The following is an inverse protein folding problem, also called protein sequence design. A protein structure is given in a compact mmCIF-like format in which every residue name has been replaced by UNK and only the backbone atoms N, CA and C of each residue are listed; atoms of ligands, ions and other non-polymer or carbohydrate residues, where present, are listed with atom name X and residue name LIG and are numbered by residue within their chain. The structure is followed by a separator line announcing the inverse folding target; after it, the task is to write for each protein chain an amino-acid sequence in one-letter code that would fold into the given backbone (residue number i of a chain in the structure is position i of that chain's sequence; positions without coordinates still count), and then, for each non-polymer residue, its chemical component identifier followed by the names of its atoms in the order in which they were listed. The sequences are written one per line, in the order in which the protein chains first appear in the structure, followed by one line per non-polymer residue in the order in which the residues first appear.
data_IF_660324159763
#
_entry.id   IF_660324159763
#
_cell.length_a   1.000
_cell.length_b   1.000
_cell.length_c   1.000
_cell.angle_alpha   90.00
_cell.angle_beta   90.00
_cell.angle_gamma   90.00
#
_symmetry.space_group_name_H-M   'P 1'
#
loop_
_entity.id
_entity.type
_entity.pdbx_description
1 polymer ?
#
# COMPACT_ATOMS: atom_id res chain seq x y z
N UNK A 1 -13.22 8.88 -5.05
CA UNK A 1 -12.58 7.61 -5.22
C UNK A 1 -11.50 7.68 -4.14
N UNK A 2 -11.83 6.55 -3.31
CA UNK A 2 -10.88 5.92 -2.23
C UNK A 2 -10.20 4.79 -2.33
N UNK A 3 -8.90 5.29 -1.86
CA UNK A 3 -7.68 4.36 -2.44
C UNK A 3 -6.88 4.23 -1.39
N UNK A 4 -6.52 3.06 -1.35
CA UNK A 4 -5.86 2.54 -0.36
C UNK A 4 -4.10 1.97 -0.68
N UNK A 5 -3.05 2.42 -0.40
CA UNK A 5 -1.89 2.37 -0.10
C UNK A 5 -1.44 1.30 0.98
N UNK A 6 -0.56 -0.04 0.54
CA UNK A 6 -0.03 -1.18 1.63
C UNK A 6 1.20 -1.18 0.62
N UNK A 7 2.25 -0.36 2.29
CA UNK A 7 3.24 -0.44 2.35
C UNK A 7 4.14 -0.90 3.77
N UNK A 8 4.35 -2.18 3.06
CA UNK A 8 5.33 -2.74 4.61
C UNK A 8 6.56 -1.78 5.34
N UNK A 9 6.71 -0.57 5.20
CA UNK A 9 7.43 0.86 5.77
C UNK A 9 7.16 1.01 7.21
N UNK A 10 7.91 1.77 7.93
CA UNK A 10 7.77 2.26 9.11
C UNK A 10 7.92 3.85 9.03
N UNK A 11 6.30 4.32 8.52
CA UNK A 11 6.51 5.72 8.79
C UNK A 11 5.14 6.58 8.57
N UNK A 12 4.98 7.69 8.74
CA UNK A 12 3.31 8.19 8.37
C UNK A 12 3.72 9.47 6.88
N UNK A 13 2.30 10.39 6.92
CA UNK A 13 2.54 11.33 6.20
C UNK A 13 2.90 12.40 6.75
N UNK A 14 3.30 12.29 8.14
CA UNK A 14 3.97 13.26 8.98
C UNK A 14 5.50 13.30 8.62
N UNK A 15 6.00 12.23 8.89
CA UNK A 15 7.58 11.54 9.08
C UNK A 15 8.51 12.88 7.67
N UNK A 16 7.63 12.87 6.63
CA UNK A 16 8.44 13.30 5.77
C UNK A 16 8.54 14.71 5.60
N UNK A 17 8.83 15.20 6.78
CA UNK A 17 8.32 16.41 6.88
C UNK A 17 9.45 16.75 8.20
N UNK A 18 9.60 15.79 9.17
CA UNK A 18 10.31 15.78 10.40
C UNK A 18 11.69 14.93 10.11
N UNK A 19 11.48 14.32 9.27
CA UNK A 19 12.73 13.36 9.29
C UNK A 19 13.09 12.54 7.54
N UNK A 20 14.57 12.30 7.83
CA UNK A 20 15.21 11.74 6.15
C UNK A 20 14.05 10.61 5.66
N UNK A 21 13.57 10.52 4.89
CA UNK A 21 12.84 9.33 4.35
C UNK A 21 13.15 8.79 2.91
N UNK A 22 12.99 7.49 2.69
CA UNK A 22 13.72 6.80 1.67
C UNK A 22 12.86 7.14 0.11
N UNK A 23 13.24 7.14 -0.85
CA UNK A 23 12.55 7.20 -1.96
C UNK A 23 11.12 6.73 -2.15
N UNK A 24 11.29 5.91 -1.82
CA UNK A 24 9.80 5.10 -1.68
C UNK A 24 8.90 5.58 -1.04
N UNK A 25 8.96 6.08 0.12
CA UNK A 25 8.50 6.24 1.09
C UNK A 25 8.11 7.85 1.29
N UNK A 26 8.63 8.33 0.55
CA UNK A 26 8.62 10.00 -0.07
C UNK A 26 7.97 10.22 -1.34
N UNK A 27 8.32 9.30 -2.32
CA UNK A 27 7.28 9.09 -3.42
C UNK A 27 5.75 8.84 -2.73
N UNK A 28 5.16 7.57 -1.84
CA UNK A 28 4.06 7.78 -1.35
C UNK A 28 3.35 8.82 -0.62
N UNK A 29 3.85 9.31 -0.12
CA UNK A 29 4.20 10.20 0.84
C UNK A 29 3.19 11.57 0.38
N UNK A 30 4.11 12.02 -0.69
CA UNK A 30 3.54 13.22 -1.61
C UNK A 30 2.85 12.33 -2.70
N UNK A 31 2.89 11.95 -2.89
CA UNK A 31 1.51 11.63 -4.18
C UNK A 31 0.46 10.87 -3.25
N UNK A 32 0.28 10.69 -1.91
CA UNK A 32 -0.51 10.74 -1.47
C UNK A 32 -1.43 12.10 -1.20
N UNK A 33 -0.61 13.13 -0.42
CA UNK A 33 -1.50 14.42 -0.38
C UNK A 33 -1.64 15.26 -1.78
N UNK A 34 -1.08 14.63 -2.86
CA UNK A 34 -1.63 15.40 -4.34
C UNK A 34 -2.73 15.06 -4.43
N UNK A 35 -2.89 13.40 -4.58
CA UNK A 35 -4.17 12.55 -4.80
C UNK A 35 -5.21 13.00 -3.98
N UNK A 36 -4.97 13.43 -2.30
CA UNK A 36 -6.01 13.72 -1.81
C UNK A 36 -6.29 15.43 -1.82
N UNK A 37 -5.82 16.60 -2.70
CA UNK A 37 -6.15 17.70 -2.70
C UNK A 37 -6.65 17.49 -4.25
N UNK A 38 -6.59 16.67 -5.23
CA UNK A 38 -7.31 16.22 -6.29
C UNK A 38 -9.27 15.68 -5.74
N UNK A 39 -9.10 15.64 -4.65
CA UNK A 39 -10.32 14.83 -4.06
C UNK A 39 -10.62 13.53 -3.59
N UNK A 40 -9.40 12.64 -4.15
CA UNK A 40 -9.45 10.85 -3.62
C UNK A 40 -9.26 11.32 -2.35
N UNK A 41 -10.04 10.20 -1.28
CA UNK A 41 -10.35 9.31 -0.22
C UNK A 41 -8.79 8.54 0.25
N UNK A 42 -8.06 8.80 0.42
CA UNK A 42 -6.90 8.04 0.59
C UNK A 42 -6.71 7.93 2.10
N UNK A 43 -6.16 6.83 2.15
CA UNK A 43 -5.79 5.85 3.28
C UNK A 43 -4.47 4.96 2.70
N UNK A 44 -3.12 5.65 3.62
CA UNK A 44 -1.60 4.76 3.59
C UNK A 44 -1.79 3.77 5.29
N UNK A 45 -1.77 2.47 4.69
CA UNK A 45 -1.48 1.70 5.67
C UNK A 45 0.22 1.40 5.70
N UNK A 46 0.83 1.47 6.91
CA UNK A 46 2.08 1.33 6.80
C UNK A 46 2.43 0.58 8.40
N UNK A 47 3.57 0.12 9.04
CA UNK A 47 4.27 -0.22 10.22
C UNK A 47 4.47 0.71 11.12
N UNK A 48 3.68 1.80 10.85
CA UNK A 48 3.75 2.78 11.75
C UNK A 48 2.90 2.07 13.02
N UNK A 49 3.12 2.88 14.12
CA UNK A 49 2.55 2.41 15.21
C UNK A 49 1.18 3.54 15.60
N UNK A 50 1.40 4.69 15.36
CA UNK A 50 0.61 5.59 15.51
C UNK A 50 -0.71 5.77 14.24
N UNK A 51 -2.25 6.09 14.18
CA UNK A 51 -2.79 6.68 13.20
C UNK A 51 -3.11 8.12 13.15
N UNK A 52 -2.64 8.41 11.94
CA UNK A 52 -2.21 9.95 11.75
C UNK A 52 -3.50 10.40 10.41
N UNK A 53 -4.47 11.47 10.82
CA UNK A 53 -4.84 11.95 9.71
C UNK A 53 -4.92 13.42 9.45
N UNK A 54 -3.63 13.54 8.73
CA UNK A 54 -2.94 14.97 8.31
C UNK A 54 -2.77 15.25 6.36
N UNK A 55 -2.72 16.68 6.20
CA UNK A 55 -2.90 16.92 4.71
C UNK A 55 -3.97 15.66 3.85
N UNK A 56 -5.55 15.77 4.55
CA UNK A 56 -6.12 14.94 3.62
C UNK A 56 -5.92 13.25 3.12
N UNK A 57 -4.80 12.58 4.37
CA UNK A 57 -4.48 11.39 4.29
C UNK A 57 -4.86 10.58 5.36
N UNK A 58 -5.64 9.98 5.46
CA UNK A 58 -5.54 8.75 7.06
C UNK A 58 -4.23 7.95 6.64
N UNK A 59 -3.51 8.03 7.97
CA UNK A 59 -2.40 6.82 8.04
C UNK A 59 -2.81 5.67 8.91
N UNK A 60 -3.12 4.32 8.77
CA UNK A 60 -3.29 3.81 9.73
C UNK A 60 -2.39 2.46 10.19
N UNK A 61 -2.38 2.21 11.03
CA UNK A 61 -1.05 0.59 11.28
C UNK A 61 -1.36 -0.26 10.94
N UNK A 62 -0.23 -1.14 9.60
CA UNK A 62 -0.57 -2.20 9.51
C UNK A 62 -0.20 -3.55 10.14
N UNK A 63 -1.15 -3.76 11.39
CA UNK A 63 -0.69 -4.57 11.99
C UNK A 63 -0.46 -6.39 11.25
N UNK A 64 0.59 -6.55 11.90
CA UNK A 64 1.02 -8.00 11.29
C UNK A 64 1.14 -9.14 12.86
N UNK A 65 0.58 -10.23 12.59
CA UNK A 65 1.35 -11.40 14.04
C UNK A 65 1.67 -12.74 13.23
N UNK A 66 2.50 -12.70 13.34
CA UNK A 66 3.72 -14.32 12.77
C UNK A 66 3.67 -13.74 11.45
N UNK A 67 3.90 -12.73 11.04
CA UNK A 67 3.55 -12.74 9.71
C UNK A 67 2.77 -12.73 9.14
N UNK A 68 1.55 -12.78 9.19
CA UNK A 68 -0.04 -13.05 9.13
C UNK A 68 -0.23 -11.47 9.09
N UNK A 69 -1.37 -10.77 8.24
CA UNK A 69 -1.66 -9.73 7.74
C UNK A 69 -3.51 -9.74 9.25
N UNK A 70 -3.37 -8.77 10.13
CA UNK A 70 -4.64 -8.92 10.84
C UNK A 70 -5.69 -7.62 9.85
N UNK A 71 -6.18 -8.58 9.91
CA UNK A 71 -7.34 -7.60 9.06
C UNK A 71 -7.94 -6.80 10.37
N UNK A 72 -7.79 -5.28 9.88
CA UNK A 72 -8.64 -4.08 11.26
C UNK A 72 -9.37 -3.32 10.41
N UNK A 73 -10.93 -2.74 11.17
CA UNK A 73 -12.02 -2.05 10.65
C UNK A 73 -11.66 -1.50 9.18
N UNK A 74 -10.38 -0.31 9.38
CA UNK A 74 -10.08 0.38 8.24
C UNK A 74 -9.34 -0.24 6.98
N UNK A 75 -9.11 -1.56 7.39
CA UNK A 75 -8.73 -2.33 6.02
C UNK A 75 -10.11 -3.31 5.47
N UNK A 76 -10.69 -3.63 6.12
CA UNK A 76 -11.62 -3.68 5.53
C UNK A 76 -12.83 -2.83 5.11
N UNK A 77 -12.48 -1.67 5.21
CA UNK A 77 -13.24 -0.68 4.12
C UNK A 77 -13.14 -0.94 2.74
N UNK A 78 -14.55 -0.37 2.09
CA UNK A 78 -14.24 -1.06 0.72
C UNK A 78 -13.52 0.39 0.31
N UNK A 79 -12.57 -0.12 -0.55
CA UNK A 79 -11.44 0.79 -1.80
C UNK A 79 -11.97 0.77 -3.14
N UNK A 80 -11.91 1.74 -3.78
CA UNK A 80 -12.30 1.38 -5.24
C UNK A 80 -10.52 1.23 -6.14
N UNK A 81 -9.81 1.45 -5.40
CA UNK A 81 -8.20 0.91 -5.55
C UNK A 81 -7.77 0.65 -4.43
N UNK A 82 -6.38 -0.44 -4.72
CA UNK A 82 -5.90 -1.12 -3.36
C UNK A 82 -4.14 -0.74 -3.77
N UNK A 83 -3.56 -0.11 -4.31
CA UNK A 83 -1.43 -0.03 -4.50
C UNK A 83 -0.79 -0.87 -3.28
N UNK A 84 -0.29 -2.10 -3.42
CA UNK A 84 0.78 -2.79 -2.54
C UNK A 84 2.59 -1.77 -3.26
N UNK A 85 3.00 -1.20 -2.43
CA UNK A 85 3.88 0.04 -2.79
C UNK A 85 4.74 -2.09 -2.27
N UNK A 86 6.21 -1.95 -2.75
CA UNK A 86 7.39 -3.07 -2.49
C UNK A 86 7.65 -3.89 -1.82
N UNK A 87 5.87 -4.89 -1.55
CA UNK A 87 5.82 -5.94 -0.90
C UNK A 87 4.39 -6.44 -0.08
N UNK A 88 4.74 -7.48 0.39
CA UNK A 88 3.00 -8.12 0.78
C UNK A 88 2.15 -8.85 -0.01
N UNK A 89 2.58 -9.31 -1.34
CA UNK A 89 2.06 -9.39 -2.28
C UNK A 89 1.16 -11.03 -1.87
N UNK A 90 1.74 -11.98 -1.03
CA UNK A 90 0.73 -12.49 -0.48
C UNK A 90 -0.58 -12.48 0.04
N UNK A 91 -0.60 -11.23 0.47
CA UNK A 91 -2.18 -10.68 0.88
C UNK A 91 -3.15 -10.31 -0.01
N UNK A 92 -2.75 -10.14 -1.08
CA UNK A 92 -3.34 -9.86 -2.38
C UNK A 92 -4.44 -10.40 -2.57
N UNK A 93 -4.12 -11.54 -2.82
CA UNK A 93 -5.59 -12.88 -3.26
C UNK A 93 -6.61 -12.98 -1.78
N UNK A 94 -5.74 -12.73 -0.49
CA UNK A 94 -7.09 -12.49 0.95
C UNK A 94 -7.94 -11.26 0.58
N UNK A 95 -7.42 -9.85 -0.13
CA UNK A 95 -7.70 -9.06 0.19
C UNK A 95 -8.83 -8.87 -1.26
N UNK A 96 -8.39 -9.61 -2.27
CA UNK A 96 -9.04 -9.45 -3.38
C UNK A 96 -10.95 -10.16 -2.99
N UNK A 97 -11.02 -11.41 -1.98
CA UNK A 97 -11.88 -11.68 -1.24
C UNK A 97 -12.59 -11.67 -0.56
N UNK A 98 -12.07 -10.17 0.22
CA UNK A 98 -12.41 -9.44 1.53
C UNK A 98 -13.33 -7.98 0.95
N UNK A 99 -13.20 -7.91 -0.40
CA UNK A 99 -13.66 -6.46 -0.88
C UNK A 99 -14.96 -6.99 -1.83
N UNK A 100 -15.95 -6.49 -1.11
CA UNK A 100 -17.43 -6.89 -2.26
C UNK A 100 -17.61 -6.22 -3.46
N UNK A 101 -16.63 -4.55 -3.81
CA UNK A 101 -16.52 -4.20 -4.71
C UNK A 101 -15.92 -4.22 -5.84
N UNK A 102 -14.94 -5.41 -5.14
CA UNK A 102 -13.87 -5.82 -6.32
C UNK A 102 -13.12 -4.50 -7.12
N UNK A 103 -11.88 -4.24 -5.95
CA UNK A 103 -11.21 -2.90 -6.25
C UNK A 103 -10.36 -3.28 -7.41
N UNK A 104 -9.71 -2.26 -7.92
CA UNK A 104 -8.49 -2.54 -8.76
C UNK A 104 -7.39 -2.43 -8.05
N UNK A 105 -6.10 -3.34 -8.51
CA UNK A 105 -5.46 -4.12 -7.52
C UNK A 105 -4.15 -3.64 -8.45
N UNK A 106 -3.00 -2.95 -7.71
CA UNK A 106 -2.05 -2.66 -8.51
C UNK A 106 -0.26 -2.67 -7.84
N UNK A 107 0.38 -3.07 -8.20
CA UNK A 107 1.41 -3.75 -8.10
C UNK A 107 2.34 -2.43 -8.03
N UNK A 108 3.22 -1.63 -7.52
CA UNK A 108 4.02 -0.89 -6.95
C UNK A 108 5.49 -1.20 -6.73
N UNK A 109 6.65 -1.38 -7.84
CA UNK A 109 7.88 -1.97 -7.03
C UNK A 109 8.94 -0.73 -7.90
N UNK A 110 9.80 -1.03 -6.86
CA UNK A 110 11.36 -0.02 -6.96
C UNK A 110 12.63 -0.96 -6.98
N UNK A 111 11.82 -2.53 -6.71
CA UNK A 111 12.54 -3.72 -6.83
C UNK A 111 13.17 -4.35 -8.23
N UNK A 112 14.61 -4.63 -8.51
CA UNK A 112 14.78 -5.44 -9.67
C UNK A 112 14.06 -6.42 -9.67
N UNK A 113 13.94 -7.31 -11.10
CA UNK A 113 13.20 -8.38 -11.11
C UNK A 113 13.72 -10.07 -10.42
N UNK A 114 15.18 -9.72 -10.04
CA UNK A 114 15.82 -10.74 -9.05
C UNK A 114 16.02 -10.50 -7.63
N UNK A 115 15.40 -9.61 -7.28
CA UNK A 115 15.26 -9.25 -5.77
C UNK A 115 14.34 -9.88 -4.89
N UNK A 116 14.69 -10.58 -3.70
CA UNK A 116 13.90 -11.36 -2.98
C UNK A 116 12.51 -10.61 -2.05
N UNK A 117 12.90 -9.23 -2.44
CA UNK A 117 11.33 -8.53 -2.01
C UNK A 117 10.37 -8.83 -2.75
N UNK A 118 10.38 -9.65 -4.16
CA UNK A 118 9.40 -9.66 -5.37
C UNK A 118 9.16 -11.13 -5.70
N UNK A 119 9.83 -11.91 -4.82
CA UNK A 119 10.17 -13.68 -5.28
C UNK A 119 8.50 -14.09 -5.04
N UNK A 120 7.66 -13.58 -4.64
CA UNK A 120 6.31 -13.74 -4.68
C UNK A 120 5.88 -13.87 -5.87
N UNK A 121 6.06 -12.88 -6.96
CA UNK A 121 5.85 -12.52 -8.52
C UNK A 121 6.06 -13.78 -8.96
N UNK A 122 6.77 -14.77 -8.50
CA UNK A 122 7.07 -16.33 -9.48
C UNK A 122 5.56 -17.13 -9.34
N UNK A 123 4.98 -16.81 -8.17
CA UNK A 123 3.40 -17.30 -8.22
C UNK A 123 2.42 -16.51 -8.90
N UNK A 124 2.00 -17.58 -10.06
CA UNK A 124 0.90 -17.23 -10.70
C UNK A 124 0.06 -16.72 -10.50
N UNK A 125 -1.18 -17.34 -9.27
CA UNK A 125 -1.80 -17.37 -8.52
C UNK A 125 -1.78 -15.57 -7.76
N UNK A 126 -0.55 -14.72 -7.61
CA UNK A 126 -0.53 -13.62 -6.93
C UNK A 126 -0.31 -12.65 -8.02
N UNK A 127 0.49 -13.12 -8.83
CA UNK A 127 -0.01 -12.31 -10.03
C UNK A 127 -1.20 -11.95 -11.00
N UNK A 128 -2.00 -13.13 -11.69
CA UNK A 128 -3.23 -13.21 -11.49
C UNK A 128 -4.37 -11.84 -10.90
N UNK A 129 -4.00 -11.69 -9.59
CA UNK A 129 -4.85 -10.88 -8.74
C UNK A 129 -4.63 -9.38 -9.14
N UNK A 130 -3.71 -8.89 -9.64
CA UNK A 130 -2.46 -7.64 -9.64
C UNK A 130 -3.52 -7.60 -11.26
N UNK A 131 -4.50 -6.22 -11.60
CA UNK A 131 -4.64 -5.20 -13.09
C UNK A 131 -3.73 -5.00 -13.32
N UNK A 132 -2.34 -4.21 -12.99
CA UNK A 132 -1.00 -4.08 -13.49
C UNK A 132 0.07 -4.34 -12.16
N UNK A 133 1.39 -4.16 -13.21
CA UNK A 133 2.61 -4.04 -12.01
C UNK A 133 2.83 -2.80 -12.57
N UNK A 134 3.75 -1.47 -11.99
CA UNK A 134 4.12 -0.32 -12.18
C UNK A 134 5.65 -0.63 -11.79
N UNK A 135 6.69 -0.37 -12.70
CA UNK A 135 8.28 -0.72 -12.14
C UNK A 135 8.31 0.87 -12.19
N UNK A 136 9.42 1.22 -11.44
CA UNK A 136 10.51 2.22 -11.34
C UNK A 136 11.47 3.10 -12.44
N UNK A 137 11.42 1.36 -12.94
CA UNK A 137 12.79 1.69 -14.09
C UNK A 137 12.43 0.63 -15.33
N UNK A 138 13.08 0.35 -16.38
CA UNK A 138 13.24 -1.00 -17.15
C UNK A 138 14.48 -1.31 -17.05
#
# INVERSE_FOLDING_TARGET
MKVAFIFPSKFNVLTVFSEPLGGSESAVTYLSIELSKLGHEITLFTLANDSVNKYGVRCCPLKLNNNELIITEELAENYDVIIFKNGLLSLAPHLKILYKNNPKMFFWTGHAHDQPAIAELNEPNIVKVFDAIICVSN
#
